data_IF_978865819393
#
_entry.id   IF_978865819393
#
_cell.length_a   1.000
_cell.length_b   1.000
_cell.length_c   1.000
_cell.angle_alpha   90.00
_cell.angle_beta   90.00
_cell.angle_gamma   90.00
#
_symmetry.space_group_name_H-M   'P 1'
#
loop_
_entity.id
_entity.type
_entity.pdbx_description
1 polymer ?
#
# COMPACT_ATOMS: atom_id res chain seq x y z
N UNK A 1 47.94 36.38 -4.89
CA UNK A 1 47.18 36.45 -5.29
C UNK A 1 46.03 35.34 -6.03
N UNK A 2 46.47 35.46 -7.67
CA UNK A 2 45.88 35.11 -8.52
C UNK A 2 45.24 33.51 -8.36
N UNK A 3 46.19 32.25 -7.49
CA UNK A 3 46.14 31.04 -7.41
C UNK A 3 44.87 30.83 -5.99
N UNK A 4 44.52 31.60 -5.33
CA UNK A 4 43.23 31.61 -4.12
C UNK A 4 42.13 32.15 -5.11
N UNK A 5 42.11 32.68 -6.21
CA UNK A 5 40.56 33.10 -7.12
C UNK A 5 40.56 31.89 -7.98
N UNK A 6 41.87 31.13 -8.43
CA UNK A 6 41.27 29.91 -9.51
C UNK A 6 40.60 28.71 -8.56
N UNK A 7 41.20 28.45 -7.10
CA UNK A 7 40.43 27.14 -6.39
C UNK A 7 39.10 27.94 -6.13
N UNK A 8 38.74 29.09 -5.38
CA UNK A 8 37.35 29.65 -5.23
C UNK A 8 36.61 29.38 -6.37
N UNK A 9 37.16 29.76 -7.57
CA UNK A 9 36.44 29.61 -8.91
C UNK A 9 36.19 27.63 -9.14
N UNK A 10 36.89 26.51 -8.67
CA UNK A 10 36.83 25.14 -9.03
C UNK A 10 36.28 25.16 -8.13
N UNK A 11 35.35 25.53 -7.09
CA UNK A 11 35.10 25.46 -5.52
C UNK A 11 33.42 25.48 -6.14
N UNK A 12 32.73 26.64 -6.31
CA UNK A 12 32.14 27.26 -7.44
C UNK A 12 31.66 26.20 -8.50
N UNK A 13 31.80 25.92 -9.31
CA UNK A 13 32.09 25.09 -10.52
C UNK A 13 31.91 23.38 -9.51
N UNK A 14 32.15 23.20 -9.14
CA UNK A 14 32.33 21.65 -8.11
C UNK A 14 30.48 21.92 -7.77
N UNK A 15 30.29 23.31 -7.34
CA UNK A 15 28.73 23.43 -6.14
C UNK A 15 28.02 23.36 -7.33
N UNK A 16 28.09 24.52 -8.52
CA UNK A 16 27.23 23.93 -9.91
C UNK A 16 26.76 22.79 -10.16
N UNK A 17 28.06 21.66 -10.75
CA UNK A 17 27.96 20.76 -11.17
C UNK A 17 26.74 19.45 -10.38
N UNK A 18 26.82 19.60 -9.08
CA UNK A 18 26.05 18.82 -7.99
C UNK A 18 25.20 19.11 -7.65
N UNK A 19 24.62 20.62 -8.32
CA UNK A 19 23.33 21.11 -8.39
C UNK A 19 22.60 20.85 -9.46
N UNK A 20 23.30 20.40 -10.83
CA UNK A 20 22.73 19.88 -11.79
C UNK A 20 22.33 18.83 -11.88
N UNK A 21 23.90 17.65 -11.51
CA UNK A 21 23.71 16.25 -11.04
C UNK A 21 22.14 16.00 -9.98
N UNK A 22 22.07 16.75 -9.03
CA UNK A 22 20.90 16.66 -8.00
C UNK A 22 19.39 16.71 -8.53
N UNK A 23 19.48 17.64 -9.87
CA UNK A 23 18.52 17.63 -10.15
C UNK A 23 18.36 16.93 -11.69
N UNK A 24 18.99 16.28 -12.02
CA UNK A 24 18.94 14.95 -13.01
C UNK A 24 18.56 14.07 -12.53
N UNK A 25 19.02 13.99 -11.01
CA UNK A 25 18.78 12.57 -10.83
C UNK A 25 17.23 12.96 -10.00
N UNK A 26 16.62 14.17 -9.79
CA UNK A 26 15.38 14.11 -9.28
C UNK A 26 14.09 14.14 -10.63
N UNK A 27 14.95 14.88 -11.88
CA UNK A 27 14.07 14.72 -12.75
C UNK A 27 13.91 12.99 -13.71
N UNK A 28 15.19 12.24 -13.31
CA UNK A 28 14.89 10.81 -13.59
C UNK A 28 14.12 10.48 -12.68
N UNK A 29 13.90 10.58 -11.41
CA UNK A 29 13.02 9.86 -10.35
C UNK A 29 11.81 10.45 -10.64
N UNK A 30 11.53 11.80 -10.68
CA UNK A 30 9.78 12.01 -11.46
C UNK A 30 9.82 11.38 -12.61
N UNK A 31 10.47 11.10 -13.61
CA UNK A 31 9.98 10.64 -14.91
C UNK A 31 9.94 8.78 -14.81
N UNK A 32 10.42 8.06 -14.16
CA UNK A 32 10.67 7.05 -13.56
C UNK A 32 9.47 6.63 -12.78
N UNK A 33 9.08 7.64 -11.81
CA UNK A 33 7.55 7.26 -11.52
C UNK A 33 6.29 7.42 -11.86
N UNK A 34 6.31 7.58 -13.29
CA UNK A 34 5.57 7.73 -14.63
C UNK A 34 4.99 7.02 -15.27
N UNK A 35 6.01 5.54 -15.16
CA UNK A 35 6.34 4.78 -15.72
C UNK A 35 5.41 3.79 -15.42
N UNK A 36 4.96 2.65 -16.11
CA UNK A 36 4.36 1.70 -15.60
C UNK A 36 4.91 0.51 -14.28
N UNK A 37 4.59 0.51 -13.33
CA UNK A 37 5.46 -0.07 -12.40
C UNK A 37 4.86 -1.48 -12.59
N UNK A 38 5.36 -2.66 -11.80
CA UNK A 38 5.04 -4.10 -11.19
C UNK A 38 3.79 -3.76 -10.83
N UNK A 39 3.70 -3.09 -9.64
CA UNK A 39 2.39 -2.57 -8.64
C UNK A 39 1.12 -2.17 -9.83
N UNK A 40 1.13 -1.48 -10.96
CA UNK A 40 0.13 -1.29 -11.41
C UNK A 40 -0.39 -1.97 -12.04
N UNK A 41 0.29 -2.93 -12.75
CA UNK A 41 0.08 -4.47 -13.27
C UNK A 41 -0.67 -5.52 -12.47
N UNK A 42 -0.13 -5.79 -11.43
CA UNK A 42 -1.06 -6.80 -10.39
C UNK A 42 -1.77 -5.70 -9.95
N UNK A 43 -2.10 -4.60 -9.99
CA UNK A 43 -3.44 -3.67 -8.93
C UNK A 43 -4.81 -4.34 -9.53
N UNK A 44 -5.68 -4.63 -8.69
CA UNK A 44 -7.59 -4.40 -9.04
C UNK A 44 -7.36 -3.40 -10.20
N UNK A 45 -8.66 -4.07 -11.07
CA UNK A 45 -9.11 -2.93 -12.12
C UNK A 45 -10.06 -1.56 -11.63
N UNK A 46 -10.67 -2.02 -10.34
CA UNK A 46 -11.53 -0.93 -9.44
C UNK A 46 -11.85 -1.49 -8.01
N UNK A 47 -11.54 -0.28 -7.49
CA UNK A 47 -12.26 -0.69 -5.94
C UNK A 47 -13.02 0.40 -5.14
N UNK A 48 -14.42 -0.25 -5.34
CA UNK A 48 -15.22 0.67 -4.21
C UNK A 48 -15.40 0.32 -2.97
N UNK A 49 -15.25 1.62 -1.95
CA UNK A 49 -15.73 1.75 -0.79
C UNK A 49 -17.13 2.19 -0.44
N UNK A 50 -17.78 1.22 0.18
CA UNK A 50 -18.77 2.06 0.94
C UNK A 50 -19.19 1.87 2.42
N UNK A 51 -19.80 2.66 2.98
CA UNK A 51 -19.56 2.57 4.20
C UNK A 51 -20.25 1.01 5.20
N UNK A 52 -20.84 0.28 4.39
CA UNK A 52 -21.58 -0.59 4.77
C UNK A 52 -20.35 -2.20 4.01
N UNK A 53 -19.59 -2.12 2.70
CA UNK A 53 -18.88 -3.31 2.36
C UNK A 53 -18.13 -2.31 1.50
N UNK A 54 -16.85 -3.26 0.84
CA UNK A 54 -16.28 -2.99 0.22
C UNK A 54 -15.71 -4.11 -1.32
N UNK A 55 -15.78 -3.27 -2.37
CA UNK A 55 -16.13 -4.24 -3.39
C UNK A 55 -14.76 -4.04 -4.06
N UNK A 56 -13.90 -4.95 -4.79
CA UNK A 56 -13.09 -5.12 -5.52
C UNK A 56 -13.25 -5.92 -6.51
N UNK A 57 -13.52 -5.47 -7.62
CA UNK A 57 -13.88 -6.17 -9.23
C UNK A 57 -15.06 -6.55 -8.68
N UNK A 58 -15.64 -8.09 -8.59
CA UNK A 58 -16.57 -7.85 -8.62
C UNK A 58 -16.68 -9.46 -7.36
N UNK A 59 -15.72 -8.92 -6.56
CA UNK A 59 -15.83 -9.42 -4.68
C UNK A 59 -16.41 -8.37 -4.22
N UNK A 60 -17.17 -9.27 -3.15
CA UNK A 60 -17.66 -7.90 -2.21
C UNK A 60 -16.61 -8.40 -0.39
N UNK A 61 -16.96 -7.51 0.33
CA UNK A 61 -15.98 -8.22 1.69
C UNK A 61 -16.44 -7.28 2.79
N UNK A 62 -16.93 -7.63 3.61
CA UNK A 62 -17.57 -7.35 4.84
C UNK A 62 -17.19 -8.16 6.16
N UNK A 63 -16.79 -7.09 7.12
CA UNK A 63 -16.43 -8.03 8.41
C UNK A 63 -17.96 -7.29 9.33
N UNK A 64 -17.58 -8.80 10.32
CA UNK A 64 -19.04 -8.71 11.08
C UNK A 64 -18.45 -8.96 12.32
N UNK A 65 -19.03 -8.15 13.02
CA UNK A 65 -18.29 -8.72 14.89
C UNK A 65 -19.50 -9.23 15.55
N UNK A 66 -19.26 -10.26 16.31
CA UNK A 66 -20.59 -10.81 16.83
C UNK A 66 -19.75 -11.14 18.05
N UNK A 67 -20.88 -10.36 19.16
CA UNK A 67 -21.01 -10.68 21.13
C UNK A 67 -21.83 -11.52 21.16
N UNK A 68 -21.35 -11.81 22.50
CA UNK A 68 -22.32 -12.72 23.02
C UNK A 68 -22.98 -14.39 22.46
N UNK A 69 -21.60 -15.07 22.65
CA UNK A 69 -21.93 -16.41 22.45
C UNK A 69 -22.34 -17.27 23.09
N UNK A 70 -23.05 -18.04 23.28
CA UNK A 70 -23.71 -19.02 23.80
C UNK A 70 -22.73 -20.17 24.96
N UNK A 71 -22.96 -19.22 26.44
CA UNK A 71 -22.18 -20.16 27.51
C UNK A 71 -22.46 -21.37 27.26
N UNK A 72 -23.47 -22.32 26.75
CA UNK A 72 -23.23 -23.96 26.33
C UNK A 72 -24.14 -24.16 24.90
N UNK A 73 -23.50 -25.25 24.79
CA UNK A 73 -23.51 -25.19 22.96
C UNK A 73 -23.72 -26.35 22.62
N UNK A 74 -24.39 -27.07 21.48
CA UNK A 74 -24.65 -28.64 21.65
C UNK A 74 -23.65 -29.01 20.43
N UNK A 75 -23.44 -30.29 19.47
CA UNK A 75 -23.05 -30.75 18.88
C UNK A 75 -23.26 -30.03 17.54
N UNK A 76 -22.13 -29.47 16.25
CA UNK A 76 -22.31 -28.85 15.30
C UNK A 76 -23.32 -27.35 15.27
N UNK A 77 -23.51 -26.74 16.70
CA UNK A 77 -24.01 -25.38 16.77
C UNK A 77 -22.97 -24.12 15.45
N UNK A 78 -22.06 -24.55 15.39
CA UNK A 78 -21.28 -23.19 14.48
C UNK A 78 -21.54 -24.06 12.65
N UNK A 79 -22.62 -25.09 12.57
CA UNK A 79 -22.60 -25.47 11.43
C UNK A 79 -23.13 -25.07 10.24
N UNK A 80 -23.76 -23.82 10.55
CA UNK A 80 -24.44 -22.87 9.74
C UNK A 80 -23.74 -22.15 8.91
N UNK A 81 -22.11 -21.71 9.95
CA UNK A 81 -21.05 -20.77 9.64
C UNK A 81 -20.01 -21.57 9.08
N UNK A 82 -19.85 -23.29 9.67
CA UNK A 82 -18.66 -23.51 8.69
C UNK A 82 -18.71 -24.63 7.18
N UNK A 83 -20.32 -24.75 7.35
CA UNK A 83 -20.63 -24.66 5.53
C UNK A 83 -20.95 -24.26 5.10
N UNK A 84 -20.49 -22.84 5.49
CA UNK A 84 -21.47 -21.58 4.39
C UNK A 84 -20.88 -21.84 2.93
N UNK A 85 -21.44 -21.93 1.89
CA UNK A 85 -20.90 -22.23 0.23
C UNK A 85 -19.95 -21.00 0.18
N UNK A 86 -19.42 -19.98 0.57
CA UNK A 86 -18.50 -18.98 0.41
C UNK A 86 -17.61 -18.60 1.41
N UNK A 87 -16.46 -17.97 1.09
CA UNK A 87 -15.00 -17.86 1.55
C UNK A 87 -15.61 -16.79 2.63
N UNK A 88 -15.16 -17.49 3.78
CA UNK A 88 -15.26 -16.75 5.14
C UNK A 88 -13.91 -17.16 6.23
N UNK A 89 -13.53 -15.66 6.73
CA UNK A 89 -12.19 -15.97 7.43
C UNK A 89 -13.30 -15.38 8.73
N UNK A 90 -12.49 -16.58 10.04
CA UNK A 90 -13.05 -16.57 11.06
C UNK A 90 -11.89 -16.36 12.23
N UNK A 91 -12.05 -15.27 13.15
CA UNK A 91 -11.55 -15.31 14.35
C UNK A 91 -12.63 -15.48 15.84
N UNK A 92 -12.15 -16.48 16.52
CA UNK A 92 -12.48 -16.76 17.93
C UNK A 92 -11.65 -15.64 18.91
N UNK A 93 -12.28 -14.84 19.71
CA UNK A 93 -11.82 -14.16 20.83
C UNK A 93 -12.24 -14.83 22.42
N UNK A 94 -11.70 -15.59 22.99
CA UNK A 94 -11.97 -16.00 24.12
C UNK A 94 -11.39 -15.84 25.28
N UNK A 95 -11.84 -15.90 26.85
CA UNK A 95 -11.14 -15.33 27.53
C UNK A 95 -11.44 -16.75 28.87
#
# INVERSE_FOLDING_TARGET
>A
MALLSFLNKRKEQTKEDRELAKTRDQAASTLGRGMVDVKDIIAPPAIQVEFDYIRVGELFYRTLFVSGYPRFVGANWLAPVINFDHTLDLAFFYY
#
